data_IF_293699787234
#
_entry.id   IF_293699787234
#
_cell.length_a   1.000
_cell.length_b   1.000
_cell.length_c   1.000
_cell.angle_alpha   90.00
_cell.angle_beta   90.00
_cell.angle_gamma   90.00
#
_symmetry.space_group_name_H-M   'P 1'
#
loop_
_entity.id
_entity.type
_entity.pdbx_description
1 polymer ?
#
# COMPACT_ATOMS: atom_id res chain seq x y z
N UNK A 1 -11.06 -13.99 -10.11
CA UNK A 1 -10.27 -12.84 -9.51
C UNK A 1 -8.12 -13.09 -10.55
N UNK A 2 -7.90 -12.38 -10.96
CA UNK A 2 -7.11 -12.66 -11.72
C UNK A 2 -5.66 -12.20 -10.94
N UNK A 3 -4.17 -12.58 -10.97
CA UNK A 3 -3.67 -12.33 -10.16
C UNK A 3 -3.45 -10.74 -9.79
N UNK A 4 -3.26 -10.17 -11.05
CA UNK A 4 -3.65 -8.44 -10.80
C UNK A 4 -4.84 -8.29 -9.83
N UNK A 5 -5.55 -8.50 -10.35
CA UNK A 5 -7.26 -8.18 -9.30
C UNK A 5 -6.45 -8.10 -7.78
N UNK A 6 -6.25 -9.50 -7.92
CA UNK A 6 -6.03 -9.35 -5.91
C UNK A 6 -4.43 -8.65 -5.69
N UNK A 7 -3.41 -8.52 -6.58
CA UNK A 7 -1.83 -7.46 -6.12
C UNK A 7 -3.10 -6.12 -5.93
N UNK A 8 -3.64 -5.73 -7.01
CA UNK A 8 -4.20 -4.19 -6.90
C UNK A 8 -5.03 -4.00 -5.64
N UNK A 9 -6.03 -5.22 -5.13
CA UNK A 9 -6.55 -5.10 -4.20
C UNK A 9 -5.33 -5.14 -3.26
N UNK A 10 -4.19 -5.67 -2.56
CA UNK A 10 -3.81 -5.57 -1.63
C UNK A 10 -2.69 -4.51 -1.37
N UNK A 11 -2.74 -3.78 -2.74
CA UNK A 11 -2.11 -1.97 -2.67
C UNK A 11 -3.02 -1.52 -2.33
N UNK A 12 -4.16 -1.46 -2.69
CA UNK A 12 -5.70 -0.75 -1.90
C UNK A 12 -5.45 -0.58 -0.80
N UNK A 13 -5.23 -2.21 -0.38
CA UNK A 13 -5.71 -2.23 1.41
C UNK A 13 -4.28 -2.01 2.06
N UNK A 14 -2.97 -1.54 1.33
CA UNK A 14 -2.28 -0.83 2.05
C UNK A 14 -2.43 0.23 2.42
N UNK A 15 -2.95 0.97 1.25
CA UNK A 15 -3.27 2.65 0.96
C UNK A 15 -4.44 3.16 1.96
N UNK A 16 -4.97 2.74 2.21
CA UNK A 16 -5.83 2.18 3.23
C UNK A 16 -5.14 2.36 4.81
N UNK A 17 -4.61 1.68 5.13
CA UNK A 17 -3.92 1.51 6.27
C UNK A 17 -3.12 2.47 6.65
N UNK A 18 -1.92 3.05 5.51
CA UNK A 18 -1.31 3.75 5.50
C UNK A 18 -2.08 5.82 5.84
N UNK A 19 -3.20 5.57 5.26
CA UNK A 19 -3.61 6.83 5.54
C UNK A 19 -4.57 6.79 7.00
N UNK A 20 -5.07 5.64 7.39
CA UNK A 20 -5.34 5.45 8.66
C UNK A 20 -4.27 5.99 9.45
N UNK A 21 -2.88 4.94 9.65
CA UNK A 21 -2.02 5.61 10.48
C UNK A 21 -1.60 7.13 10.51
N UNK A 22 -1.50 7.80 9.21
CA UNK A 22 -1.22 9.22 9.34
C UNK A 22 -2.06 9.78 10.06
N UNK A 23 -3.41 9.37 9.92
CA UNK A 23 -4.94 9.73 10.55
C UNK A 23 -4.68 9.94 12.30
N UNK A 24 -4.16 8.75 12.74
CA UNK A 24 -3.50 8.53 14.10
C UNK A 24 -2.56 9.33 14.69
N UNK A 25 -1.90 9.66 13.70
CA UNK A 25 -0.62 11.22 14.04
C UNK A 25 -1.76 12.36 13.91
N UNK A 26 -2.38 12.73 13.55
CA UNK A 26 -3.15 13.71 13.80
C UNK A 26 -4.03 13.83 15.30
N UNK A 27 -4.63 12.51 15.30
CA UNK A 27 -5.44 12.60 16.70
C UNK A 27 -4.81 11.98 17.86
N UNK A 28 -3.45 11.74 17.85
CA UNK A 28 -2.98 11.67 19.21
C UNK A 28 -1.78 12.36 19.77
N UNK A 29 -2.01 12.98 21.15
CA UNK A 29 -1.06 14.12 21.05
C UNK A 29 0.08 13.63 21.98
N UNK A 30 0.54 11.91 21.64
CA UNK A 30 1.55 11.26 22.88
C UNK A 30 2.34 11.33 21.54
N UNK A 31 3.55 11.97 22.11
CA UNK A 31 4.79 12.10 21.13
C UNK A 31 5.68 10.43 20.40
N UNK A 32 5.15 9.69 21.19
CA UNK A 32 5.88 8.50 21.40
C UNK A 32 5.21 7.69 20.26
N UNK A 33 4.05 7.75 20.62
CA UNK A 33 2.80 7.77 19.53
C UNK A 33 2.54 7.65 18.13
N UNK A 34 2.85 9.36 17.81
CA UNK A 34 3.19 9.92 16.98
C UNK A 34 4.18 9.45 16.00
N UNK A 35 5.53 9.22 16.59
CA UNK A 35 6.60 8.69 15.87
C UNK A 35 6.52 7.15 15.42
N UNK A 36 5.50 6.39 16.38
CA UNK A 36 5.37 5.08 15.96
C UNK A 36 4.36 4.92 15.24
N UNK A 37 3.10 5.95 14.78
CA UNK A 37 2.63 6.18 13.27
C UNK A 37 2.79 6.62 12.04
N UNK A 38 4.15 7.51 12.50
CA UNK A 38 4.63 8.05 11.50
C UNK A 38 5.76 6.84 10.85
N UNK A 39 6.65 6.18 11.33
CA UNK A 39 7.39 5.20 11.09
C UNK A 39 6.51 3.88 10.20
N UNK A 40 4.97 3.40 11.01
CA UNK A 40 4.41 2.60 10.40
C UNK A 40 3.87 2.86 8.74
N UNK A 41 3.51 4.03 9.06
CA UNK A 41 2.54 4.84 7.56
C UNK A 41 4.03 4.58 6.30
N UNK A 42 5.29 5.09 6.86
CA UNK A 42 6.49 5.22 5.81
C UNK A 42 6.97 3.82 5.11
N UNK A 43 6.65 2.41 6.72
CA UNK A 43 6.52 1.20 6.17
C UNK A 43 5.91 0.73 4.85
N UNK A 44 4.40 1.42 5.03
CA UNK A 44 3.37 0.82 4.38
C UNK A 44 3.88 1.28 3.10
N UNK A 45 3.93 3.15 2.77
CA UNK A 45 4.55 3.54 1.74
C UNK A 45 5.25 2.71 1.37
N UNK A 46 6.63 2.19 1.58
CA UNK A 46 7.56 1.66 0.61
C UNK A 46 7.52 0.40 0.35
N UNK A 47 6.41 -0.57 1.07
CA UNK A 47 6.01 -1.68 0.34
C UNK A 47 4.90 -1.09 -1.09
N UNK A 48 3.87 -0.51 -0.73
CA UNK A 48 3.49 0.12 -2.00
C UNK A 48 4.71 0.09 -2.99
N UNK A 49 5.03 0.96 -2.96
CA UNK A 49 6.57 1.44 -3.93
C UNK A 49 6.88 0.06 -4.15
N UNK A 50 7.63 -0.79 -3.63
CA UNK A 50 7.88 -1.90 -3.96
C UNK A 50 7.41 -2.89 -4.95
N UNK A 51 5.79 -2.75 -4.95
CA UNK A 51 4.60 -3.86 -5.08
C UNK A 51 3.82 -2.89 -6.51
N UNK A 52 4.39 -1.61 -6.30
CA UNK A 52 3.48 -1.09 -8.12
C UNK A 52 4.40 -1.50 -9.73
N UNK A 53 5.82 -1.51 -9.49
CA UNK A 53 6.50 -2.52 -10.57
C UNK A 53 5.85 -3.30 -11.08
N UNK A 54 5.53 -4.88 -9.86
CA UNK A 54 5.02 -6.08 -9.97
C UNK A 54 3.56 -5.95 -10.94
N UNK A 55 3.18 -4.41 -10.42
CA UNK A 55 1.68 -4.58 -11.32
C UNK A 55 1.51 -4.57 -12.27
N UNK A 56 2.70 -3.52 -13.12
CA UNK A 56 3.16 -3.12 -14.44
C UNK A 56 3.44 -5.10 -15.19
N UNK A 57 4.10 -5.78 -13.97
CA UNK A 57 4.74 -6.84 -14.84
C UNK A 57 3.59 -7.91 -14.93
N UNK A 58 2.92 -7.99 -14.31
CA UNK A 58 1.63 -9.03 -14.11
C UNK A 58 0.79 -8.59 -15.08
N UNK A 59 0.21 -7.32 -15.37
CA UNK A 59 -0.69 -6.80 -16.22
C UNK A 59 0.38 -7.20 -17.76
N UNK A 60 1.50 -7.37 -18.24
CA UNK A 60 1.97 -7.70 -18.90
C UNK A 60 2.17 -9.49 -19.53
N UNK A 61 2.03 -9.97 -18.28
CA UNK A 61 2.19 -11.50 -18.22
C UNK A 61 0.34 -12.27 -18.90
N UNK A 62 -0.45 -11.52 -18.47
CA UNK A 62 -1.86 -11.87 -18.39
C UNK A 62 -2.42 -12.00 -20.22
N UNK A 63 -2.96 -12.74 -20.41
CA UNK A 63 -3.36 -13.33 -21.30
C UNK A 63 -4.28 -12.14 -22.07
N UNK A 64 -5.06 -11.64 -21.26
CA UNK A 64 -5.73 -11.03 -21.42
C UNK A 64 -5.41 -9.74 -21.74
N UNK A 65 -4.77 -9.31 -21.50
CA UNK A 65 -3.82 -8.00 -22.37
C UNK A 65 -3.03 -7.86 -23.31
N UNK A 66 -3.15 -9.06 -23.61
CA UNK A 66 -2.34 -9.53 -25.23
C UNK A 66 -3.43 -9.58 -26.25
N UNK A 67 -4.17 -9.31 -26.18
CA UNK A 67 -5.30 -9.89 -27.55
C UNK A 67 -5.74 -8.26 -28.20
#
# INVERSE_FOLDING_TARGET
>A
MTVITKLKQTISGLKSAQASLEGFVLDTDNQQAKQLYQNAAQQAQTIIDSLEPRVQEVQQEEPQYNQ
#
